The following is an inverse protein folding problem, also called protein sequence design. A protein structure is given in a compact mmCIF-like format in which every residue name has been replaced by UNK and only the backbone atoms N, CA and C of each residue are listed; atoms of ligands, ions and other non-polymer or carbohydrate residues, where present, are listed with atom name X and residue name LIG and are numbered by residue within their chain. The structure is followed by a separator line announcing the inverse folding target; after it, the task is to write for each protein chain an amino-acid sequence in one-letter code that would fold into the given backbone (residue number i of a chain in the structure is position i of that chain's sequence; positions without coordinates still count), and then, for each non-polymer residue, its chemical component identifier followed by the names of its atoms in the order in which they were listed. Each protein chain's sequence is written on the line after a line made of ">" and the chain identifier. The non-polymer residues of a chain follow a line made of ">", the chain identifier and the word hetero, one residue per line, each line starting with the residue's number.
data_IF_110908127156
#
_entry.id   IF_110908127156
#
_cell.length_a   1.000
_cell.length_b   1.000
_cell.length_c   1.000
_cell.angle_alpha   90.00
_cell.angle_beta   90.00
_cell.angle_gamma   90.00
#
_symmetry.space_group_name_H-M   'P 1'
#
loop_
_entity.id
_entity.type
_entity.pdbx_description
1 polymer ?
#
# COMPACT_ATOMS: atom_id res chain seq x y z
N UNK A 1 6.45 -18.71 13.77
CA UNK A 1 7.79 -16.95 14.33
C UNK A 1 7.60 -16.57 13.27
N UNK A 2 7.87 -14.67 13.11
CA UNK A 2 7.91 -13.91 12.11
C UNK A 2 9.22 -14.09 11.72
N UNK A 3 9.54 -13.56 10.30
CA UNK A 3 11.04 -13.78 9.39
C UNK A 3 11.69 -12.73 9.55
N UNK A 4 13.04 -12.88 10.21
CA UNK A 4 14.09 -11.60 10.44
C UNK A 4 15.06 -11.96 9.93
N UNK A 5 15.08 -12.60 8.76
CA UNK A 5 16.87 -12.66 7.32
C UNK A 5 15.98 -13.18 6.41
N UNK A 6 16.74 -12.99 5.79
CA UNK A 6 16.47 -13.41 3.91
C UNK A 6 17.51 -13.57 3.13
N UNK A 7 18.25 -14.30 2.45
CA UNK A 7 19.10 -14.47 1.33
C UNK A 7 18.68 -14.67 0.32
N UNK A 8 19.06 -13.52 -0.65
CA UNK A 8 18.49 -13.58 -2.05
C UNK A 8 19.72 -14.20 -2.94
N UNK A 9 19.30 -14.84 -4.07
CA UNK A 9 19.99 -15.40 -4.88
C UNK A 9 20.99 -15.00 -5.39
N UNK A 10 21.65 -13.52 -5.16
CA UNK A 10 23.26 -12.60 -5.17
C UNK A 10 23.62 -13.45 -4.11
N UNK A 11 23.69 -14.02 -2.92
CA UNK A 11 23.70 -14.67 -2.09
C UNK A 11 24.23 -12.84 -0.49
N UNK A 12 22.89 -12.02 -0.98
CA UNK A 12 23.10 -11.14 -0.10
C UNK A 12 22.17 -11.69 1.07
N UNK A 13 22.68 -10.97 2.50
CA UNK A 13 21.70 -10.98 3.98
C UNK A 13 21.26 -9.81 4.29
N UNK A 14 19.99 -10.16 4.41
CA UNK A 14 19.18 -8.73 4.83
C UNK A 14 18.50 -9.30 6.43
N UNK A 15 18.72 -8.22 7.34
CA UNK A 15 17.94 -8.65 8.77
C UNK A 15 16.46 -7.81 8.52
N UNK A 16 15.88 -8.13 8.97
CA UNK A 16 14.41 -7.58 9.23
C UNK A 16 13.71 -7.21 10.44
N UNK A 17 14.39 -5.89 11.09
CA UNK A 17 13.92 -5.66 12.55
C UNK A 17 12.66 -5.08 12.23
N UNK A 18 11.94 -5.72 13.71
CA UNK A 18 10.60 -5.94 14.13
C UNK A 18 10.23 -5.01 15.10
N UNK A 19 9.23 -4.38 15.24
CA UNK A 19 8.62 -4.21 16.24
C UNK A 19 7.08 -4.07 16.71
N UNK A 20 6.77 -4.60 18.18
CA UNK A 20 5.80 -4.72 18.85
C UNK A 20 4.99 -3.02 18.57
N UNK A 21 4.11 -3.10 18.71
CA UNK A 21 3.09 -1.69 19.26
C UNK A 21 3.06 -1.47 20.68
N UNK A 22 3.50 -2.65 21.64
CA UNK A 22 4.22 -1.88 22.83
C UNK A 22 4.86 -1.13 22.90
N UNK A 23 6.53 -1.24 21.97
CA UNK A 23 7.89 -1.10 21.80
C UNK A 23 7.70 0.21 21.54
N UNK A 24 6.83 0.58 20.50
CA UNK A 24 6.52 1.47 19.71
C UNK A 24 5.79 2.57 20.31
N UNK A 25 4.88 2.40 21.06
CA UNK A 25 4.16 2.96 22.11
C UNK A 25 5.63 3.63 23.53
N UNK A 26 6.22 2.73 23.64
CA UNK A 26 7.54 3.25 24.49
C UNK A 26 8.43 4.09 23.76
N UNK A 27 8.53 3.69 22.53
CA UNK A 27 9.41 5.01 22.31
C UNK A 27 8.88 6.38 22.10
N UNK A 28 7.37 6.35 21.96
CA UNK A 28 7.22 7.63 21.72
C UNK A 28 6.81 8.61 22.69
N UNK A 29 6.49 7.78 24.35
CA UNK A 29 6.57 8.03 25.15
C UNK A 29 8.39 8.90 26.21
N UNK A 30 9.34 7.92 25.45
CA UNK A 30 10.17 8.73 25.68
C UNK A 30 10.73 9.67 25.29
N UNK A 31 10.27 9.74 23.98
CA UNK A 31 10.56 11.00 23.17
C UNK A 31 9.82 12.01 23.52
N UNK A 32 8.80 12.04 23.78
CA UNK A 32 8.04 13.31 24.37
C UNK A 32 8.33 13.37 26.01
N UNK A 33 9.21 12.91 26.67
CA UNK A 33 9.96 12.76 27.89
C UNK A 33 10.69 13.96 27.58
N UNK A 34 11.88 13.54 26.83
CA UNK A 34 13.04 14.26 26.46
C UNK A 34 12.25 15.66 25.78
N UNK A 35 11.69 15.85 24.53
CA UNK A 35 11.35 16.90 24.46
C UNK A 35 10.39 17.87 25.42
N UNK A 36 10.03 17.27 26.27
CA UNK A 36 9.42 18.32 27.97
C UNK A 36 10.50 18.94 28.27
N UNK A 37 11.77 17.90 28.54
CA UNK A 37 13.25 18.48 29.06
C UNK A 37 13.84 20.02 28.14
N UNK A 38 13.61 20.39 27.43
CA UNK A 38 13.82 21.73 26.82
C UNK A 38 13.19 22.41 26.61
N UNK A 39 13.76 24.14 27.64
CA UNK A 39 12.86 24.76 27.23
C UNK A 39 12.75 25.82 26.37
N UNK A 40 11.34 25.75 26.19
CA UNK A 40 11.36 26.20 24.32
C UNK A 40 10.01 26.12 24.23
N UNK A 41 8.95 27.47 24.45
CA UNK A 41 7.59 28.13 23.80
C UNK A 41 6.47 27.71 24.46
N UNK A 42 5.30 28.25 24.36
CA UNK A 42 3.66 28.60 24.73
C UNK A 42 3.45 27.23 24.32
N UNK A 43 2.96 26.51 25.18
CA UNK A 43 2.70 25.05 24.65
C UNK A 43 0.99 24.88 24.16
N UNK A 44 0.59 24.82 23.19
CA UNK A 44 -0.54 24.55 22.50
C UNK A 44 -1.12 22.75 23.41
N UNK A 45 -2.29 23.34 23.82
CA UNK A 45 -2.55 22.02 24.93
C UNK A 45 -3.92 21.40 23.71
N UNK A 46 -2.48 20.42 22.51
CA UNK A 46 -3.18 19.37 22.05
C UNK A 46 -3.57 18.29 22.53
N UNK A 47 -4.54 17.68 22.60
CA UNK A 47 -5.05 17.09 23.21
C UNK A 47 -4.03 16.10 23.25
N UNK A 48 -3.64 15.17 24.13
CA UNK A 48 -2.77 13.82 23.81
C UNK A 48 -3.36 12.90 23.39
N UNK A 49 -3.61 12.44 22.04
CA UNK A 49 -4.20 11.01 21.73
C UNK A 49 -3.17 9.86 22.40
N UNK A 50 -3.34 9.22 22.73
CA UNK A 50 -2.50 8.32 24.12
C UNK A 50 -2.22 7.22 22.74
N UNK A 51 -0.97 7.02 22.72
CA UNK A 51 -0.30 5.89 21.73
C UNK A 51 -0.32 4.74 22.67
N UNK A 52 -1.30 3.74 22.65
CA UNK A 52 -1.92 2.79 23.08
C UNK A 52 -0.68 1.38 22.83
N UNK A 53 -0.92 0.61 24.30
CA UNK A 53 0.46 -0.81 24.27
C UNK A 53 -0.34 -1.67 23.36
N UNK A 54 -1.29 -1.35 22.95
CA UNK A 54 -2.16 -2.88 21.91
C UNK A 54 -2.94 -2.01 20.89
N UNK A 55 -3.21 -2.70 19.77
CA UNK A 55 -4.26 -2.73 18.94
C UNK A 55 -5.40 -2.92 18.88
N UNK A 56 -6.84 -2.60 18.67
CA UNK A 56 -7.75 -3.08 18.63
C UNK A 56 -7.64 -4.61 18.25
N UNK A 57 -8.11 -5.52 18.35
CA UNK A 57 -8.30 -6.87 17.63
C UNK A 57 -8.61 -7.32 16.57
N UNK A 58 -7.99 -7.34 15.49
CA UNK A 58 -8.48 -7.56 14.38
C UNK A 58 -9.37 -6.36 12.91
N UNK A 59 -9.46 -6.44 12.03
CA UNK A 59 -9.49 -6.19 10.81
C UNK A 59 -10.90 -7.48 10.26
N UNK A 60 -11.70 -7.06 9.22
CA UNK A 60 -11.96 -8.02 8.38
C UNK A 60 -10.93 -8.71 7.61
N UNK A 61 -9.70 -9.00 7.33
CA UNK A 61 -8.97 -9.43 6.86
C UNK A 61 -8.32 -10.93 7.88
N UNK A 62 -8.41 -10.72 8.87
CA UNK A 62 -7.75 -11.11 10.20
C UNK A 62 -7.51 -10.17 11.71
N UNK A 63 -6.56 -11.03 12.61
CA UNK A 63 -6.44 -10.73 13.70
C UNK A 63 -5.01 -9.85 13.41
N UNK A 64 -4.72 -8.40 14.15
CA UNK A 64 -3.40 -7.92 13.86
C UNK A 64 -2.90 -8.08 15.13
N UNK A 65 -1.52 -8.54 15.47
CA UNK A 65 -0.67 -8.99 15.99
C UNK A 65 0.17 -7.55 16.59
N UNK A 66 0.11 -6.57 15.81
CA UNK A 66 0.38 -5.27 15.80
C UNK A 66 1.94 -5.18 16.26
N UNK A 67 2.85 -5.91 15.35
CA UNK A 67 4.33 -6.52 14.60
C UNK A 67 4.16 -5.69 13.27
N UNK A 68 5.32 -4.39 13.13
CA UNK A 68 5.60 -4.20 12.30
C UNK A 68 7.08 -3.90 11.85
N UNK A 69 7.36 -4.39 10.33
CA UNK A 69 8.69 -4.32 10.39
C UNK A 69 9.06 -2.49 10.26
N UNK A 70 10.47 -2.54 11.05
CA UNK A 70 10.68 -1.15 10.81
C UNK A 70 11.83 -0.58 10.57
N UNK A 71 12.25 -1.83 10.31
CA UNK A 71 13.87 -1.55 9.39
C UNK A 71 14.44 -2.60 8.56
N UNK A 72 15.34 -2.22 7.34
CA UNK A 72 15.87 -3.25 6.40
C UNK A 72 17.11 -2.81 6.63
N UNK A 73 17.75 -4.13 6.86
CA UNK A 73 19.44 -4.16 7.26
C UNK A 73 19.96 -5.00 5.85
N UNK A 74 20.90 -3.95 4.89
CA UNK A 74 21.91 -5.08 4.59
C UNK A 74 23.29 -5.97 5.03
N UNK A 75 22.92 -7.14 5.77
CA UNK A 75 24.23 -7.20 6.87
C UNK A 75 25.20 -7.97 6.27
N UNK A 76 25.12 -8.32 4.86
CA UNK A 76 25.94 -9.07 4.22
C UNK A 76 25.82 -8.68 2.57
N UNK A 77 27.25 -8.47 1.96
CA UNK A 77 26.98 -8.60 -0.02
C UNK A 77 28.28 -9.03 0.23
N UNK A 78 28.57 -10.12 -0.85
CA UNK A 78 29.28 -11.24 -1.50
C UNK A 78 30.26 -10.37 -2.13
N UNK A 79 30.07 -8.97 -2.57
CA UNK A 79 30.66 -8.35 -3.39
C UNK A 79 31.63 -7.15 -2.67
N UNK A 80 30.86 -7.01 -1.43
CA UNK A 80 32.05 -6.06 -0.30
C UNK A 80 31.92 -7.10 0.89
N UNK A 81 32.48 -7.77 0.74
CA UNK A 81 32.47 -9.04 2.36
C UNK A 81 33.30 -8.32 3.53
N UNK A 82 33.86 -7.15 3.39
CA UNK A 82 34.47 -6.68 4.85
C UNK A 82 33.97 -5.61 4.93
N UNK A 83 32.66 -5.08 4.55
CA UNK A 83 31.54 -3.98 5.07
C UNK A 83 30.66 -4.28 6.07
N UNK A 84 30.94 -3.72 6.63
CA UNK A 84 29.94 -3.52 7.91
C UNK A 84 28.46 -2.33 7.49
N UNK A 85 27.37 -2.39 8.04
CA UNK A 85 26.43 -1.99 7.63
C UNK A 85 26.22 -0.43 8.57
N UNK A 86 26.51 0.46 8.61
CA UNK A 86 26.40 1.41 9.28
C UNK A 86 24.73 2.30 9.50
N UNK A 87 23.96 2.15 8.48
CA UNK A 87 22.63 2.62 8.72
C UNK A 87 21.51 1.72 7.47
N UNK A 88 20.06 1.63 7.99
CA UNK A 88 19.73 0.58 7.46
C UNK A 88 19.11 0.82 6.38
N UNK A 89 18.80 0.05 5.11
CA UNK A 89 18.57 0.38 3.20
C UNK A 89 17.38 0.92 3.67
N UNK A 90 16.10 0.86 4.41
CA UNK A 90 14.72 1.34 4.35
C UNK A 90 14.24 1.79 6.18
N UNK A 91 13.69 2.38 6.66
CA UNK A 91 13.15 2.63 7.85
C UNK A 91 12.11 3.15 7.82
N UNK A 92 10.88 2.66 8.35
CA UNK A 92 9.52 2.79 8.34
C UNK A 92 8.88 3.29 9.79
N UNK A 93 8.16 4.08 10.06
CA UNK A 93 7.77 5.03 10.94
C UNK A 93 6.21 4.83 10.88
N UNK A 94 5.26 4.46 12.12
CA UNK A 94 4.27 4.35 12.08
C UNK A 94 3.51 4.90 13.27
N UNK A 95 2.09 5.19 12.48
CA UNK A 95 0.98 6.06 13.61
C UNK A 95 0.67 5.42 15.01
N UNK A 96 0.48 5.60 16.02
CA UNK A 96 -0.03 5.28 17.25
C UNK A 96 -1.34 4.46 16.97
N UNK A 97 -1.76 4.46 15.95
CA UNK A 97 -3.08 2.98 15.20
C UNK A 97 -2.02 1.76 14.45
N UNK A 98 -0.96 2.26 14.53
CA UNK A 98 0.08 0.95 14.18
C UNK A 98 -0.09 0.92 12.03
N UNK A 99 -0.69 2.05 11.81
CA UNK A 99 -0.75 2.71 9.87
C UNK A 99 1.20 3.47 9.29
N UNK A 100 1.40 2.86 8.44
CA UNK A 100 2.27 3.19 7.87
C UNK A 100 2.76 4.95 7.63
N UNK A 101 3.32 5.38 8.52
CA UNK A 101 3.50 7.11 8.70
C UNK A 101 4.60 7.59 7.49
N UNK A 102 5.93 7.17 7.26
CA UNK A 102 6.69 7.22 6.60
C UNK A 102 7.74 6.49 6.36
N UNK A 103 8.60 6.54 5.07
CA UNK A 103 9.35 5.30 5.06
C UNK A 103 10.64 6.69 4.92
N UNK A 104 12.18 6.06 5.26
CA UNK A 104 13.14 6.90 4.87
C UNK A 104 13.77 5.97 4.07
N UNK A 105 14.97 6.54 3.52
CA UNK A 105 16.01 5.92 2.71
C UNK A 105 17.47 5.39 3.17
N UNK A 106 18.32 4.93 2.83
CA UNK A 106 19.76 4.35 4.04
C UNK A 106 20.79 5.86 4.32
N UNK A 107 20.11 7.09 3.34
CA UNK A 107 20.74 8.11 3.57
C UNK A 107 19.99 9.21 4.79
N UNK A 108 18.65 8.31 5.35
CA UNK A 108 17.78 8.86 6.55
C UNK A 108 16.84 10.31 5.85
N UNK A 109 17.04 10.28 5.04
CA UNK A 109 15.83 11.07 3.57
C UNK A 109 14.72 10.49 4.12
N UNK A 110 13.48 11.27 4.05
CA UNK A 110 12.02 10.81 4.13
C UNK A 110 11.68 10.68 2.82
N UNK A 111 11.41 9.12 2.17
CA UNK A 111 11.10 9.64 0.75
C UNK A 111 9.85 9.11 0.87
N UNK A 112 9.08 8.73 1.48
CA UNK A 112 7.39 8.53 1.26
C UNK A 112 6.93 9.19 2.66
N UNK A 113 5.63 9.67 2.64
CA UNK A 113 4.75 10.20 3.89
C UNK A 113 3.23 10.10 3.41
N UNK A 114 2.94 9.36 4.55
CA UNK A 114 1.09 8.93 4.69
C UNK A 114 0.26 9.71 5.81
N UNK A 115 -1.09 9.88 5.06
CA UNK A 115 -1.57 10.90 6.30
C UNK A 115 -2.88 10.07 6.41
N UNK A 116 -3.47 9.90 7.41
CA UNK A 116 -4.70 8.88 7.68
C UNK A 116 -5.80 9.95 7.99
N UNK A 117 -7.09 9.62 8.22
CA UNK A 117 -8.72 10.19 8.71
C UNK A 117 -8.30 10.09 9.96
N UNK A 118 -8.76 11.18 11.20
CA UNK A 118 -8.84 11.15 12.42
C UNK A 118 -9.74 10.29 12.93
N UNK A 119 -11.24 10.44 12.33
CA UNK A 119 -12.01 9.41 12.60
C UNK A 119 -11.89 8.30 11.74
N UNK A 120 -11.94 7.79 10.87
CA UNK A 120 -11.90 6.42 10.13
C UNK A 120 -10.47 5.70 10.36
N UNK A 121 -10.38 5.10 11.13
CA UNK A 121 -8.98 4.49 11.51
C UNK A 121 -8.49 3.51 9.95
N UNK A 122 -7.73 3.43 9.54
CA UNK A 122 -7.14 2.80 8.39
C UNK A 122 -7.35 3.35 7.09
N UNK A 123 -8.29 4.57 7.07
CA UNK A 123 -8.41 5.17 5.82
C UNK A 123 -7.32 6.24 5.65
N UNK A 124 -6.21 6.36 4.50
CA UNK A 124 -5.41 7.39 3.98
C UNK A 124 -6.11 8.02 3.02
N UNK A 125 -5.71 9.71 3.58
CA UNK A 125 -6.30 10.57 3.10
C UNK A 125 -5.17 11.41 2.11
N UNK A 126 -4.12 10.94 2.22
CA UNK A 126 -3.07 12.15 1.54
C UNK A 126 -1.61 10.96 1.66
N UNK A 127 -0.94 11.15 0.92
CA UNK A 127 0.06 10.34 0.72
C UNK A 127 1.47 11.84 -0.20
N UNK A 128 2.87 11.01 -0.32
CA UNK A 128 3.45 12.17 -1.09
C UNK A 128 4.87 11.58 -1.27
N UNK A 129 5.44 11.89 -2.25
CA UNK A 129 7.23 11.34 -2.45
C UNK A 129 7.70 12.72 -2.15
N UNK A 130 9.14 12.30 -1.57
CA UNK A 130 10.62 13.46 -1.32
C UNK A 130 10.38 14.54 -2.42
N UNK A 131 10.20 15.58 -2.02
CA UNK A 131 10.38 16.95 -2.86
C UNK A 131 9.11 17.32 -3.72
N UNK A 132 7.77 16.26 -3.32
CA UNK A 132 6.75 16.80 -4.53
C UNK A 132 5.17 16.66 -3.80
N UNK A 133 4.29 17.62 -3.90
CA UNK A 133 3.01 18.06 -3.12
C UNK A 133 2.63 16.23 -3.08
N UNK A 134 1.36 16.42 -2.26
CA UNK A 134 0.42 15.73 -1.81
C UNK A 134 -0.31 15.43 -3.00
N UNK A 135 -0.61 14.32 -3.35
CA UNK A 135 -1.99 13.58 -3.43
C UNK A 135 -3.16 13.40 -2.62
N UNK A 136 -4.10 13.48 -2.76
CA UNK A 136 -5.49 13.39 -1.78
C UNK A 136 -6.86 12.65 -1.94
N UNK A 137 -7.29 12.40 -0.78
CA UNK A 137 -8.14 10.97 -0.85
C UNK A 137 -9.78 11.91 -0.69
N UNK A 138 -10.47 11.85 -1.40
CA UNK A 138 -11.84 11.73 -0.70
C UNK A 138 -12.75 10.55 -0.97
N UNK A 139 -13.26 9.85 -0.05
CA UNK A 139 -14.27 8.67 0.46
C UNK A 139 -15.52 9.33 0.63
N UNK A 140 -16.18 7.97 0.37
CA UNK A 140 -17.97 8.37 0.83
C UNK A 140 -18.11 7.61 1.72
N UNK A 141 -19.53 7.81 2.22
CA UNK A 141 -19.99 6.87 3.17
C UNK A 141 -19.72 5.46 3.86
N UNK A 142 -19.38 4.68 2.78
CA UNK A 142 -19.07 3.30 2.54
C UNK A 142 -17.55 2.68 2.87
N UNK A 143 -16.71 4.07 2.52
CA UNK A 143 -15.17 4.07 2.61
C UNK A 143 -14.92 3.99 1.34
N UNK A 144 -15.20 3.96 0.35
CA UNK A 144 -14.69 3.92 -1.28
C UNK A 144 -14.16 5.13 -1.84
N UNK A 145 -13.03 5.25 -2.39
CA UNK A 145 -12.56 6.56 -2.83
C UNK A 145 -13.27 7.17 -4.14
N UNK A 146 -13.72 8.20 -3.90
CA UNK A 146 -14.64 9.14 -4.39
C UNK A 146 -13.93 10.16 -5.80
N UNK A 147 -12.74 10.62 -5.44
CA UNK A 147 -11.91 11.63 -5.63
C UNK A 147 -10.40 11.58 -5.22
N UNK A 148 -9.14 11.88 -6.40
CA UNK A 148 -7.86 11.34 -6.37
C UNK A 148 -7.43 12.95 -6.66
N UNK A 149 -6.76 13.81 -5.86
CA UNK A 149 -6.43 14.97 -6.40
C UNK A 149 -4.85 15.03 -6.47
N UNK A 150 -4.31 15.17 -7.52
CA UNK A 150 -2.78 14.74 -7.77
C UNK A 150 -2.35 16.18 -8.61
N UNK A 151 -1.64 16.84 -7.51
CA UNK A 151 -1.48 18.54 -7.71
C UNK A 151 -0.22 18.32 -8.85
N UNK A 152 0.56 17.40 -9.50
CA UNK A 152 1.26 17.62 -10.62
C UNK A 152 0.76 16.52 -11.69
N UNK A 153 -0.52 15.77 -11.73
CA UNK A 153 -0.83 15.15 -12.66
C UNK A 153 -2.23 15.15 -12.79
N UNK A 154 -3.14 14.00 -13.06
CA UNK A 154 -4.03 14.32 -13.79
C UNK A 154 -5.24 13.97 -12.28
N UNK A 155 -6.14 14.58 -11.98
CA UNK A 155 -7.31 14.08 -11.13
C UNK A 155 -8.40 13.12 -11.62
N UNK A 156 -8.55 12.40 -10.39
CA UNK A 156 -9.86 11.20 -10.86
C UNK A 156 -10.83 11.49 -10.01
N UNK A 157 -12.29 11.00 -10.75
CA UNK A 157 -13.33 10.75 -9.94
C UNK A 157 -14.49 9.40 -10.67
N UNK A 158 -14.46 8.88 -8.97
CA UNK A 158 -14.93 7.73 -9.10
C UNK A 158 -16.11 7.82 -8.71
N UNK A 159 -17.39 7.04 -9.80
CA UNK A 159 -18.32 6.61 -9.50
C UNK A 159 -18.63 5.13 -9.52
N UNK A 160 -19.64 5.03 -8.57
CA UNK A 160 -19.64 3.22 -8.40
C UNK A 160 -21.35 2.87 -8.49
N UNK A 161 -20.98 2.58 -9.57
CA UNK A 161 -22.46 1.81 -9.69
C UNK A 161 -22.57 0.58 -9.04
N UNK A 162 -23.52 -0.53 -9.19
CA UNK A 162 -23.97 -2.00 -8.73
C UNK A 162 -23.10 -3.15 -9.31
N UNK A 163 -22.32 -2.99 -10.49
CA UNK A 163 -21.78 -3.63 -11.58
C UNK A 163 -20.59 -2.91 -12.06
N UNK A 164 -20.08 -1.50 -11.79
CA UNK A 164 -19.29 -1.26 -12.84
C UNK A 164 -18.64 0.45 -11.82
N UNK A 165 -17.61 1.01 -12.02
CA UNK A 165 -17.20 1.99 -11.52
C UNK A 165 -16.76 2.96 -12.78
N UNK A 166 -16.94 3.69 -12.77
CA UNK A 166 -16.57 4.83 -13.64
C UNK A 166 -15.95 6.35 -13.16
N UNK A 167 -14.67 6.16 -14.20
CA UNK A 167 -13.63 6.86 -13.77
C UNK A 167 -13.32 8.03 -14.92
N UNK A 168 -13.69 9.16 -14.35
CA UNK A 168 -13.40 10.25 -15.02
C UNK A 168 -12.27 11.21 -14.75
N UNK A 169 -11.01 11.57 -15.48
CA UNK A 169 -9.89 12.41 -15.48
C UNK A 169 -10.60 13.86 -15.84
N UNK A 170 -9.49 14.63 -15.00
CA UNK A 170 -9.78 16.05 -15.27
C UNK A 170 -9.67 16.93 -16.17
N UNK A 171 -9.21 15.71 -17.41
CA UNK A 171 -9.55 16.07 -18.95
C UNK A 171 -10.91 15.81 -19.32
N UNK A 172 -11.98 15.30 -19.43
CA UNK A 172 -13.03 14.70 -18.65
C UNK A 172 -13.00 13.37 -19.93
N UNK A 173 -12.02 12.69 -19.52
CA UNK A 173 -11.70 11.39 -20.23
C UNK A 173 -12.27 10.38 -19.36
N UNK A 174 -13.07 9.64 -19.63
CA UNK A 174 -14.08 8.78 -19.15
C UNK A 174 -13.72 7.25 -19.23
N UNK A 175 -13.33 6.56 -18.26
CA UNK A 175 -13.15 5.16 -18.74
C UNK A 175 -14.79 4.07 -17.72
N UNK A 176 -14.72 2.77 -18.12
CA UNK A 176 -15.80 2.04 -17.31
C UNK A 176 -15.09 0.50 -16.97
N UNK A 177 -15.22 0.58 -15.90
CA UNK A 177 -14.72 -0.83 -15.49
C UNK A 177 -16.15 -1.48 -14.86
N UNK A 178 -16.55 -2.73 -15.40
CA UNK A 178 -17.29 -3.66 -15.12
C UNK A 178 -16.61 -4.73 -14.21
N UNK A 179 -17.18 -5.26 -13.59
CA UNK A 179 -17.26 -6.25 -12.70
C UNK A 179 -17.80 -7.16 -12.11
N UNK A 180 -17.44 -8.70 -12.00
CA UNK A 180 -18.40 -9.36 -11.66
C UNK A 180 -17.52 -10.46 -9.99
N UNK A 181 -18.76 -10.84 -9.59
CA UNK A 181 -18.64 -11.79 -8.01
C UNK A 181 -18.96 -10.79 -7.12
N UNK A 182 -18.51 -11.15 -5.61
CA UNK A 182 -19.20 -10.50 -4.47
C UNK A 182 -18.58 -10.03 -3.43
N UNK A 183 -18.19 -9.14 -3.09
CA UNK A 183 -17.31 -8.75 -1.56
C UNK A 183 -15.83 -8.09 -2.35
N UNK A 184 -15.06 -9.42 -1.48
CA UNK A 184 -13.79 -8.80 -2.05
C UNK A 184 -13.08 -9.86 -2.94
N UNK A 185 -14.53 -10.48 -3.86
CA UNK A 185 -14.08 -11.18 -4.61
C UNK A 185 -14.21 -11.01 -5.98
N UNK A 186 -14.31 -9.63 -6.27
CA UNK A 186 -14.64 -8.90 -7.49
C UNK A 186 -13.59 -8.51 -8.28
N UNK A 187 -14.08 -9.00 -9.73
CA UNK A 187 -12.93 -8.97 -10.60
C UNK A 187 -13.51 -8.25 -11.52
N UNK A 188 -12.34 -7.31 -12.39
CA UNK A 188 -12.73 -6.68 -13.73
C UNK A 188 -12.90 -7.56 -14.72
N UNK A 189 -14.04 -7.32 -15.27
CA UNK A 189 -14.10 -8.40 -16.56
C UNK A 189 -14.45 -7.87 -17.65
N UNK A 190 -14.38 -6.55 -17.69
CA UNK A 190 -14.90 -5.77 -19.30
C UNK A 190 -13.98 -4.40 -18.20
N UNK A 191 -13.49 -3.49 -19.66
CA UNK A 191 -12.90 -2.01 -19.57
C UNK A 191 -13.19 -1.41 -20.76
N UNK A 192 -14.37 -0.41 -20.96
CA UNK A 192 -14.62 0.47 -21.62
C UNK A 192 -13.78 1.64 -21.71
N UNK A 193 -12.56 2.05 -22.65
CA UNK A 193 -10.92 2.85 -22.36
C UNK A 193 -12.23 4.23 -22.73
N UNK A 194 -11.37 5.51 -22.76
CA UNK A 194 -11.81 6.98 -23.05
C UNK A 194 -11.85 6.73 -24.96
N UNK A 195 -11.72 6.18 -25.49
CA UNK A 195 -11.28 6.26 -26.75
C UNK A 195 -12.66 5.16 -27.35
N UNK A 196 -13.32 4.92 -26.31
CA UNK A 196 -14.48 3.65 -27.02
C UNK A 196 -14.05 2.52 -27.23
N UNK A 197 -12.66 2.14 -27.30
CA UNK A 197 -12.84 0.96 -27.35
C UNK A 197 -13.05 -0.27 -26.16
N UNK A 198 -12.94 -1.79 -25.76
CA UNK A 198 -13.23 -2.58 -25.34
C UNK A 198 -12.32 -3.43 -25.10
N UNK A 199 -11.88 -3.63 -23.93
CA UNK A 199 -10.75 -5.16 -23.62
C UNK A 199 -11.90 -5.65 -22.73
N UNK A 200 -11.67 -7.05 -22.20
CA UNK A 200 -12.22 -8.22 -21.10
C UNK A 200 -11.05 -8.89 -20.86
N UNK A 201 -11.60 -9.50 -19.85
CA UNK A 201 -10.77 -10.36 -18.77
C UNK A 201 -11.43 -11.92 -18.82
N UNK A 202 -11.52 -12.41 -18.52
CA UNK A 202 -11.49 -13.94 -18.08
C UNK A 202 -10.87 -14.61 -17.01
N UNK A 203 -11.90 -15.14 -16.26
CA UNK A 203 -11.25 -16.02 -14.98
C UNK A 203 -11.60 -17.18 -14.48
N UNK A 204 -11.29 -18.06 -13.87
CA UNK A 204 -11.58 -19.30 -13.70
C UNK A 204 -12.28 -19.59 -12.20
N UNK A 205 -12.57 -20.51 -11.65
CA UNK A 205 -13.39 -20.57 -10.50
C UNK A 205 -12.71 -20.35 -9.13
N UNK A 206 -11.01 -20.18 -9.59
CA UNK A 206 -10.57 -19.88 -8.29
C UNK A 206 -9.97 -18.14 -7.94
N UNK A 207 -10.55 -17.38 -9.24
CA UNK A 207 -10.29 -16.14 -9.89
C UNK A 207 -9.17 -15.99 -10.37
N UNK A 208 -8.29 -17.00 -10.88
CA UNK A 208 -6.79 -16.82 -11.60
C UNK A 208 -7.44 -16.21 -13.24
N UNK A 209 -6.17 -15.66 -13.32
CA UNK A 209 -6.92 -15.11 -15.32
C UNK A 209 -6.55 -15.93 -16.18
N UNK A 210 -7.61 -16.45 -16.90
CA UNK A 210 -7.53 -17.53 -18.01
C UNK A 210 -7.14 -16.71 -19.23
N UNK A 211 -7.94 -15.63 -19.37
CA UNK A 211 -8.02 -15.27 -21.00
C UNK A 211 -7.68 -13.94 -21.13
N UNK A 212 -7.71 -12.83 -22.11
CA UNK A 212 -7.82 -11.34 -22.30
C UNK A 212 -8.24 -11.31 -23.57
N UNK A 213 -9.13 -10.92 -24.09
CA UNK A 213 -9.31 -9.81 -25.48
C UNK A 213 -9.13 -8.97 -25.21
N UNK A 214 -8.01 -8.21 -26.43
CA UNK A 214 -7.90 -6.60 -26.69
C UNK A 214 -8.90 -5.83 -27.54
N UNK A 215 -8.43 -4.66 -27.58
CA UNK A 215 -9.44 -4.02 -28.46
C UNK A 215 -9.81 -4.12 -29.82
N UNK A 216 -9.14 -5.27 -30.29
CA UNK A 216 -9.24 -5.55 -31.41
C UNK A 216 -9.89 -6.43 -32.00
N UNK A 217 -10.14 -7.60 -30.60
CA UNK A 217 -11.17 -8.49 -30.66
C UNK A 217 -10.22 -9.64 -30.23
N UNK A 218 -8.73 -9.56 -30.68
CA UNK A 218 -8.03 -11.11 -30.45
C UNK A 218 -7.75 -11.32 -29.21
N UNK A 219 -7.99 -12.22 -28.68
CA UNK A 219 -8.17 -13.45 -27.41
C UNK A 219 -6.78 -14.09 -27.32
N UNK A 220 -6.14 -13.69 -25.95
CA UNK A 220 -4.81 -14.80 -25.95
C UNK A 220 -5.50 -15.45 -24.83
N UNK A 221 -5.24 -16.59 -24.70
CA UNK A 221 -5.90 -17.93 -23.36
C UNK A 221 -4.48 -18.24 -22.74
N UNK A 222 -4.37 -18.33 -21.39
CA UNK A 222 -3.40 -18.51 -20.12
C UNK A 222 -3.71 -20.05 -19.82
N UNK A 223 -2.95 -21.07 -19.73
CA UNK A 223 -3.11 -22.23 -19.37
C UNK A 223 -2.48 -22.18 -17.98
N UNK A 224 -3.10 -23.05 -16.70
CA UNK A 224 -2.42 -22.87 -15.55
C UNK A 224 -2.13 -23.61 -15.19
N UNK A 225 -1.32 -24.07 -14.40
CA UNK A 225 -1.15 -24.60 -12.93
C UNK A 225 -2.46 -25.17 -11.96
N UNK A 226 -3.00 -26.14 -11.94
CA UNK A 226 -4.18 -26.20 -11.18
C UNK A 226 -3.85 -25.55 -9.69
N UNK A 227 -2.60 -26.40 -8.76
CA UNK A 227 -2.23 -25.98 -7.32
C UNK A 227 -1.78 -24.55 -7.30
N UNK A 228 -1.14 -24.44 -8.09
CA UNK A 228 0.13 -23.01 -8.02
C UNK A 228 -0.39 -21.48 -8.54
N UNK A 229 -1.27 -22.14 -9.69
CA UNK A 229 -1.77 -21.24 -11.04
C UNK A 229 -0.52 -20.14 -11.53
N UNK A 230 0.27 -21.03 -11.85
CA UNK A 230 1.78 -20.56 -12.31
C UNK A 230 1.29 -21.08 -14.01
N UNK A 231 1.40 -19.83 -14.58
CA UNK A 231 1.30 -20.11 -16.34
C UNK A 231 2.20 -20.78 -16.92
N UNK A 232 1.74 -22.09 -17.52
CA UNK A 232 2.22 -23.48 -18.37
C UNK A 232 2.12 -23.30 -19.51
N UNK A 233 1.17 -22.42 -20.00
CA UNK A 233 1.67 -22.13 -21.96
C UNK A 233 0.62 -20.59 -22.08
N UNK A 234 0.86 -19.73 -23.08
CA UNK A 234 0.20 -19.00 -23.26
C UNK A 234 -0.21 -19.35 -24.87
N UNK A 235 -1.74 -18.86 -25.36
CA UNK A 235 -2.01 -18.93 -26.65
C UNK A 235 -2.33 -17.84 -27.11
N UNK A 236 -1.94 -17.53 -28.05
CA UNK A 236 -2.27 -16.33 -28.52
C UNK A 236 -3.25 -16.57 -29.73
N UNK A 237 -3.87 -14.97 -30.21
CA UNK A 237 -5.10 -15.10 -30.76
C UNK A 237 -4.10 -15.37 -32.82
N UNK A 238 -5.06 -16.27 -33.50
CA UNK A 238 -4.62 -16.94 -35.08
C UNK A 238 -4.56 -15.26 -36.03
#
# INVERSE_FOLDING_TARGET
>A
GAVTGVTDGAGRRFHLALTTQAQRAEAFRKQRATSLSSPAGPRSASSSSAFPDTLPAGTEYGADNGIRLEAVWLTHDPAYPDEQPTAPLARYTYTASGELRAVYDRSGTQVRGFTYDAEHAGRMVAHHYAGRPESRYRYDDTGRVTEQVNPEGLDYRFEYGQDRVTITDSLNRREVLYTEGEGGLKRVVKKEHADGSITRSEYDEAGRLKAQTDAAGRRTEYRLHMASGAVTAVTGPD
#
